data_IF_181452250207
#
_entry.id   IF_181452250207
#
_cell.length_a   1.000
_cell.length_b   1.000
_cell.length_c   1.000
_cell.angle_alpha   90.00
_cell.angle_beta   90.00
_cell.angle_gamma   90.00
#
_symmetry.space_group_name_H-M   'P 1'
#
loop_
_entity.id
_entity.type
_entity.pdbx_description
1 polymer ?
#
# COMPACT_ATOMS: atom_id res chain seq x y z
N UNK A 1 -2.43 1.80 21.31
CA UNK A 1 -3.75 0.75 20.69
C UNK A 1 -3.23 0.02 19.89
N UNK A 2 -3.93 -1.34 20.15
CA UNK A 2 -3.24 -2.36 19.19
C UNK A 2 -3.73 -2.34 17.65
N UNK A 3 -3.21 -2.17 16.83
CA UNK A 3 -3.78 -2.24 15.57
C UNK A 3 -3.40 -3.68 14.89
N UNK A 4 -3.61 -4.59 15.39
CA UNK A 4 -3.52 -6.02 15.52
C UNK A 4 -5.11 -6.20 14.58
N UNK A 5 -6.01 -6.17 13.96
CA UNK A 5 -6.87 -6.52 13.45
C UNK A 5 -7.15 -5.48 12.09
N UNK A 6 -7.21 -6.40 10.85
CA UNK A 6 -7.77 -5.57 9.51
C UNK A 6 -9.30 -5.11 9.58
N UNK A 7 -9.84 -5.66 9.95
CA UNK A 7 -11.03 -5.78 9.85
C UNK A 7 -11.36 -4.46 10.64
N UNK A 8 -10.81 -4.12 12.09
CA UNK A 8 -10.56 -3.00 12.89
C UNK A 8 -10.26 -1.37 12.35
N UNK A 9 -9.23 -1.54 11.06
CA UNK A 9 -9.03 -0.21 10.40
C UNK A 9 -10.28 0.72 9.91
N UNK A 10 -11.44 -0.28 9.49
CA UNK A 10 -12.35 0.48 9.01
C UNK A 10 -13.27 0.99 9.99
N UNK A 11 -12.93 0.93 11.48
CA UNK A 11 -13.57 0.92 12.87
C UNK A 11 -12.87 1.94 13.67
N UNK A 12 -12.90 2.80 13.68
CA UNK A 12 -13.21 3.72 14.77
C UNK A 12 -11.53 4.78 15.80
N UNK A 13 -10.79 5.15 15.03
CA UNK A 13 -10.00 6.24 15.14
C UNK A 13 -10.10 7.37 14.13
N UNK A 14 -10.40 8.54 14.85
CA UNK A 14 -10.98 10.02 14.03
C UNK A 14 -9.60 9.55 13.45
N UNK A 15 -8.09 9.74 14.10
CA UNK A 15 -6.50 9.44 13.64
C UNK A 15 -6.53 8.96 12.86
N UNK A 16 -7.20 7.44 12.50
CA UNK A 16 -6.89 6.84 11.52
C UNK A 16 -7.45 7.22 10.12
N UNK A 17 -8.61 7.81 10.24
CA UNK A 17 -9.86 8.42 9.37
C UNK A 17 -8.72 9.50 8.63
N UNK A 18 -8.06 10.32 9.39
CA UNK A 18 -7.61 11.47 8.61
C UNK A 18 -6.16 11.10 7.77
N UNK A 19 -5.10 10.07 8.70
CA UNK A 19 -4.35 9.92 7.91
C UNK A 19 -4.53 9.30 6.55
N UNK A 20 -5.16 8.30 6.82
CA UNK A 20 -5.76 7.60 5.26
C UNK A 20 -6.28 8.84 4.23
N UNK A 21 -7.25 9.79 4.61
CA UNK A 21 -7.55 10.95 3.74
C UNK A 21 -7.09 11.77 3.41
N UNK A 22 -5.82 11.87 4.37
CA UNK A 22 -4.68 13.02 3.71
C UNK A 22 -3.85 12.17 2.68
N UNK A 23 -3.21 11.21 3.01
CA UNK A 23 -2.63 10.41 2.19
C UNK A 23 -3.13 10.10 0.52
N UNK A 24 -4.89 10.05 0.77
CA UNK A 24 -5.56 9.52 -0.37
C UNK A 24 -5.55 11.06 -1.28
N UNK A 25 -5.56 11.97 -0.54
CA UNK A 25 -5.34 13.61 -1.65
C UNK A 25 -4.12 13.53 -2.06
N UNK A 26 -2.88 13.10 -1.60
CA UNK A 26 -1.65 12.50 -1.97
C UNK A 26 -1.25 11.98 -3.36
N UNK A 27 -2.08 10.76 -3.48
CA UNK A 27 -1.99 9.92 -4.21
C UNK A 27 -2.95 9.83 -5.34
N UNK A 28 -4.34 10.75 -5.17
CA UNK A 28 -5.22 10.32 -5.82
C UNK A 28 -6.18 11.98 -6.31
N UNK A 29 -5.82 12.96 -5.34
CA UNK A 29 -6.63 14.15 -5.57
C UNK A 29 -7.95 14.10 -4.75
N UNK A 30 -8.17 12.74 -4.28
CA UNK A 30 -9.65 12.12 -3.56
C UNK A 30 -9.28 12.42 -2.22
N UNK A 31 -10.37 12.47 -1.02
CA UNK A 31 -10.31 12.43 -0.29
C UNK A 31 -10.79 10.55 0.36
N UNK A 32 -11.77 10.80 -0.12
CA UNK A 32 -12.35 9.05 -0.41
C UNK A 32 -11.64 8.10 -1.25
N UNK A 33 -12.07 7.08 -1.26
CA UNK A 33 -11.25 5.83 -1.76
C UNK A 33 -11.94 6.05 -3.21
N UNK A 34 -11.28 5.72 -3.85
CA UNK A 34 -11.35 5.12 -5.30
C UNK A 34 -11.50 3.17 -5.44
N UNK A 35 -12.53 2.75 -5.13
CA UNK A 35 -12.30 0.97 -5.47
C UNK A 35 -12.10 0.70 -6.39
N UNK A 36 -12.72 1.00 -8.14
CA UNK A 36 -12.98 0.83 -9.44
C UNK A 36 -11.78 0.67 -10.17
N UNK A 37 -10.45 2.34 -9.93
CA UNK A 37 -9.68 2.13 -11.14
C UNK A 37 -8.94 1.10 -11.24
N UNK A 38 -8.31 1.29 -12.79
CA UNK A 38 -7.92 -0.33 -13.17
C UNK A 38 -6.88 0.49 -14.18
N UNK A 39 -5.98 0.35 -14.00
CA UNK A 39 -4.98 0.29 -15.78
C UNK A 39 -3.77 0.04 -15.67
N UNK A 40 -3.64 -0.23 -17.01
CA UNK A 40 -2.08 -0.91 -17.25
C UNK A 40 -1.29 0.20 -17.54
N UNK A 41 0.06 0.50 -16.68
CA UNK A 41 0.94 1.33 -16.80
C UNK A 41 1.94 0.80 -17.80
N UNK A 42 2.73 1.18 -18.03
CA UNK A 42 4.39 0.78 -18.65
C UNK A 42 5.72 0.83 -17.81
N UNK A 43 4.94 0.52 -16.58
CA UNK A 43 5.88 0.58 -15.58
C UNK A 43 6.10 -0.70 -14.94
N UNK A 44 5.90 -1.76 -16.12
CA UNK A 44 6.70 -3.23 -15.61
C UNK A 44 5.58 -4.18 -14.44
N UNK A 45 4.75 -3.08 -13.81
CA UNK A 45 3.82 -3.98 -12.71
C UNK A 45 2.23 -4.71 -13.60
N UNK A 46 2.52 -4.79 -14.52
CA UNK A 46 1.42 -5.57 -15.02
C UNK A 46 -0.29 -4.33 -14.79
N UNK A 47 -1.38 -4.66 -14.84
CA UNK A 47 -2.51 -3.95 -14.42
C UNK A 47 -2.56 -3.40 -12.86
N UNK A 48 -2.34 -2.47 -12.89
CA UNK A 48 -2.41 -1.42 -10.99
C UNK A 48 -4.05 -1.24 -11.00
N UNK A 49 -4.37 -1.06 -9.72
CA UNK A 49 -6.04 -1.40 -9.13
C UNK A 49 -6.37 -1.18 -8.27
N UNK A 50 -7.50 0.02 -7.83
CA UNK A 50 -8.06 -0.22 -6.26
C UNK A 50 -7.27 1.00 -5.62
N UNK A 51 -7.69 1.08 -4.43
CA UNK A 51 -7.50 2.29 -3.67
C UNK A 51 -6.24 2.85 -3.14
N UNK A 52 -5.06 1.74 -3.29
CA UNK A 52 -3.52 1.62 -3.19
C UNK A 52 -2.76 1.27 -4.82
N UNK A 53 -3.13 1.35 -6.07
CA UNK A 53 -3.16 0.43 -6.73
C UNK A 53 -2.29 -0.97 -6.58
N UNK A 54 -3.06 -1.50 -6.18
CA UNK A 54 -2.82 -3.05 -6.09
C UNK A 54 -2.35 -3.61 -7.37
N UNK A 55 -0.97 -4.48 -7.51
CA UNK A 55 -0.72 -4.60 -8.99
C UNK A 55 -0.62 -6.33 -9.17
N UNK A 56 -0.93 -6.70 -10.32
CA UNK A 56 -0.54 -8.38 -11.08
C UNK A 56 0.66 -8.28 -10.68
N UNK A 57 1.84 -7.28 -11.28
CA UNK A 57 2.99 -7.93 -11.42
C UNK A 57 3.55 -8.06 -9.90
N UNK A 58 3.36 -7.81 -8.73
CA UNK A 58 3.65 -8.05 -7.71
C UNK A 58 3.05 -9.02 -6.97
N UNK A 59 1.92 -9.42 -6.96
CA UNK A 59 1.03 -10.27 -6.93
C UNK A 59 0.18 -9.33 -5.83
N UNK A 60 -0.09 -8.12 -5.42
CA UNK A 60 -0.80 -7.62 -4.41
C UNK A 60 -2.04 -7.51 -4.45
N UNK A 61 -2.53 -7.63 -6.10
CA UNK A 61 -3.82 -7.77 -6.66
C UNK A 61 -4.63 -9.06 -6.64
N UNK A 62 -3.43 -9.96 -6.61
CA UNK A 62 -4.25 -11.52 -6.31
C UNK A 62 -4.42 -11.79 -5.34
N UNK A 63 -3.83 -11.40 -3.88
CA UNK A 63 -4.11 -11.30 -2.49
C UNK A 63 -5.39 -10.90 -2.53
N UNK A 64 -5.59 -9.64 -2.77
CA UNK A 64 -7.16 -8.92 -2.78
C UNK A 64 -8.46 -9.88 -3.03
N UNK A 65 -8.05 -10.13 -4.58
CA UNK A 65 -8.84 -11.29 -5.32
C UNK A 65 -9.22 -12.69 -4.26
N UNK A 66 -8.26 -13.14 -3.99
CA UNK A 66 -8.24 -14.45 -3.18
C UNK A 66 -8.87 -13.87 -1.91
N UNK A 67 -8.37 -12.92 -0.74
CA UNK A 67 -9.12 -12.62 0.05
C UNK A 67 -10.96 -12.55 0.16
N UNK A 68 -11.14 -11.97 -1.14
CA UNK A 68 -12.84 -11.61 -1.32
C UNK A 68 -12.99 -13.32 -1.38
N UNK A 69 -12.22 -13.89 -2.08
CA UNK A 69 -13.01 -15.40 -3.14
C UNK A 69 -13.20 -16.05 -1.82
N UNK A 70 -12.00 -16.19 -0.83
CA UNK A 70 -12.52 -16.83 0.32
C UNK A 70 -13.74 -16.64 0.89
N UNK A 71 -14.18 -15.77 0.97
CA UNK A 71 -15.65 -14.97 2.30
C UNK A 71 -16.81 -15.42 1.04
N UNK A 72 -16.68 -15.21 -0.08
CA UNK A 72 -18.27 -14.57 -0.93
C UNK A 72 -18.12 -16.03 -1.90
N UNK A 73 -16.98 -16.51 -2.19
CA UNK A 73 -17.23 -17.52 -3.58
C UNK A 73 -17.66 -16.65 -4.68
N UNK A 74 -17.06 -15.95 -5.33
CA UNK A 74 -17.38 -14.95 -6.41
C UNK A 74 -17.09 -15.95 -7.58
N UNK A 75 -17.77 -15.39 -8.76
CA UNK A 75 -17.09 -15.27 -10.43
C UNK A 75 -16.65 -14.67 -11.42
N UNK A 76 -16.56 -13.21 -10.56
CA UNK A 76 -16.18 -11.79 -11.54
C UNK A 76 -14.33 -12.43 -12.10
N UNK A 77 -13.93 -13.30 -11.23
CA UNK A 77 -13.01 -13.73 -12.02
C UNK A 77 -12.21 -14.98 -11.98
N UNK A 78 -13.51 -15.71 -12.43
CA UNK A 78 -12.63 -17.34 -12.11
C UNK A 78 -11.74 -17.74 -13.85
N UNK A 79 -12.00 -17.15 -14.70
CA UNK A 79 -11.61 -16.39 -16.25
C UNK A 79 -9.95 -16.68 -15.93
N UNK A 80 -9.87 -16.28 -14.55
CA UNK A 80 -8.14 -15.37 -14.70
C UNK A 80 -7.82 -16.01 -13.45
N UNK A 81 -8.59 -16.69 -12.88
CA UNK A 81 -7.53 -17.28 -11.20
C UNK A 81 -6.52 -18.14 -11.51
N UNK A 82 -6.77 -19.28 -12.44
CA UNK A 82 -5.22 -20.32 -13.11
C UNK A 82 -3.86 -18.82 -13.75
N UNK A 83 -4.18 -18.04 -14.32
CA UNK A 83 -3.27 -17.11 -14.77
C UNK A 83 -2.78 -16.03 -13.33
N UNK A 84 -3.58 -15.90 -12.69
CA UNK A 84 -3.15 -15.22 -11.25
C UNK A 84 -2.35 -15.58 -10.70
N UNK A 85 -2.54 -17.25 -10.08
CA UNK A 85 -1.93 -17.89 -9.35
C UNK A 85 -0.93 -17.89 -10.21
N UNK A 86 -0.65 -18.58 -11.28
CA UNK A 86 0.63 -18.88 -12.05
C UNK A 86 1.49 -17.05 -12.12
N UNK A 87 1.48 -16.48 -12.14
CA UNK A 87 2.04 -14.87 -11.76
C UNK A 87 2.46 -15.00 -9.93
N UNK A 88 1.95 -15.52 -9.37
CA UNK A 88 2.04 -15.25 -7.80
C UNK A 88 2.79 -16.30 -7.37
N UNK A 89 2.83 -17.64 -8.15
CA UNK A 89 4.24 -18.55 -7.66
C UNK A 89 5.10 -18.40 -8.40
N UNK A 90 4.91 -18.10 -9.96
CA UNK A 90 6.66 -17.28 -10.51
C UNK A 90 7.12 -16.40 -9.89
N UNK A 91 6.44 -15.15 -8.92
CA UNK A 91 7.27 -14.41 -8.19
C UNK A 91 7.43 -14.90 -6.66
N UNK A 92 6.53 -15.82 -6.22
CA UNK A 92 7.73 -16.45 -4.83
C UNK A 92 8.41 -17.60 -5.41
N UNK A 93 8.78 -17.56 -6.28
CA UNK A 93 10.38 -18.93 -6.98
C UNK A 93 11.09 -17.69 -7.21
N UNK A 94 11.34 -16.79 -7.28
CA UNK A 94 11.83 -15.66 -7.72
C UNK A 94 12.28 -15.42 -9.63
N UNK A 95 11.22 -16.03 -9.85
CA UNK A 95 11.73 -16.42 -11.53
C UNK A 95 11.04 -15.79 -12.49
N UNK A 96 10.83 -14.38 -11.65
CA UNK A 96 10.79 -13.31 -13.14
C UNK A 96 11.71 -13.25 -13.89
N UNK A 97 10.74 -13.20 -15.21
CA UNK A 97 11.82 -12.92 -16.57
C UNK A 97 12.71 -11.47 -16.78
N UNK A 98 12.22 -10.65 -16.10
CA UNK A 98 12.62 -9.49 -15.64
C UNK A 98 13.67 -9.20 -14.43
N UNK A 99 14.71 -8.29 -14.40
CA UNK A 99 15.99 -8.07 -13.89
C UNK A 99 15.33 -7.22 -12.61
N UNK A 100 13.52 -7.01 -12.17
CA UNK A 100 13.15 -6.11 -10.92
C UNK A 100 12.40 -7.12 -10.28
N UNK A 101 12.16 -8.08 -10.41
CA UNK A 101 11.64 -9.13 -9.99
C UNK A 101 10.12 -9.49 -9.91
N UNK A 102 9.83 -8.58 -10.78
CA UNK A 102 8.17 -8.08 -11.37
C UNK A 102 7.71 -9.26 -12.60
N UNK A 103 6.40 -9.66 -12.82
CA UNK A 103 6.02 -9.85 -13.13
C UNK A 103 4.85 -9.27 -14.83
N UNK A 104 5.71 -8.42 -15.71
CA UNK A 104 4.65 -7.11 -16.54
C UNK A 104 3.81 -7.61 -17.34
N UNK A 105 3.98 -9.19 -17.65
CA UNK A 105 2.96 -9.64 -18.40
C UNK A 105 1.40 -9.70 -18.25
N UNK A 106 0.52 -9.07 -18.87
CA UNK A 106 -0.82 -9.74 -18.91
C UNK A 106 -1.82 -10.63 -19.75
N UNK A 107 -0.92 -11.33 -20.28
CA UNK A 107 -0.85 -12.54 -20.87
C UNK A 107 -2.46 -13.52 -20.15
N UNK A 108 -3.37 -13.26 -20.66
CA UNK A 108 -4.50 -14.68 -19.99
C UNK A 108 -5.65 -14.05 -18.51
N UNK A 109 -4.83 -12.72 -18.68
CA UNK A 109 -5.87 -11.79 -17.86
C UNK A 109 -6.86 -10.51 -18.74
N UNK A 110 -7.21 -11.04 -19.96
CA UNK A 110 -8.14 -10.38 -20.69
C UNK A 110 -9.74 -9.93 -19.91
N UNK A 111 -9.74 -8.47 -19.96
CA UNK A 111 -11.12 -8.24 -18.77
C UNK A 111 -10.66 -7.84 -17.71
N UNK A 112 -9.71 -7.77 -17.53
CA UNK A 112 -9.43 -7.70 -15.60
C UNK A 112 -9.99 -6.76 -15.28
N UNK A 113 -9.79 -5.55 -16.19
CA UNK A 113 -10.35 -4.12 -15.13
C UNK A 113 -11.78 -3.90 -15.23
N UNK A 114 -12.64 -4.71 -16.03
CA UNK A 114 -14.04 -5.37 -16.24
C UNK A 114 -14.15 -6.18 -15.30
N UNK A 115 -13.55 -6.86 -14.86
CA UNK A 115 -13.99 -7.81 -13.59
C UNK A 115 -13.68 -6.82 -12.34
N UNK A 116 -12.67 -6.10 -12.35
CA UNK A 116 -12.26 -5.33 -11.10
C UNK A 116 -13.30 -4.20 -10.76
N UNK A 117 -13.73 -3.08 -11.45
CA UNK A 117 -14.95 -2.45 -11.57
C UNK A 117 -15.81 -3.19 -11.42
N UNK A 118 -16.50 -4.07 -12.17
CA UNK A 118 -17.80 -5.27 -11.56
C UNK A 118 -17.80 -5.43 -10.32
N UNK A 119 -16.37 -6.14 -9.44
CA UNK A 119 -16.39 -6.69 -8.18
C UNK A 119 -16.06 -5.20 -6.86
N UNK A 120 -15.99 -3.93 -7.28
CA UNK A 120 -15.86 -3.46 -6.76
C UNK A 120 -17.26 -2.13 -6.81
N UNK A 121 -18.12 -2.76 -7.17
CA UNK A 121 -20.25 -2.86 -6.98
C UNK A 121 -20.25 -3.25 -5.69
N UNK A 122 -19.36 -4.47 -5.24
CA UNK A 122 -19.74 -4.92 -4.44
C UNK A 122 -19.54 -4.77 -2.87
N UNK A 123 -19.75 -4.67 -1.96
CA UNK A 123 -19.31 -4.47 -0.47
C UNK A 123 -18.17 -4.89 0.24
N UNK A 124 -17.78 -5.87 -0.28
CA UNK A 124 -17.54 -7.44 0.27
C UNK A 124 -16.11 -7.23 -0.43
N UNK A 125 -15.95 -6.81 -1.34
CA UNK A 125 -14.57 -6.54 -2.60
C UNK A 125 -14.10 -5.15 -1.88
N UNK A 126 -15.13 -3.93 -1.19
CA UNK A 126 -14.21 -2.87 -0.83
C UNK A 126 -13.35 -3.42 0.23
N UNK A 127 -14.25 -4.21 1.15
CA UNK A 127 -13.97 -4.58 2.39
C UNK A 127 -12.10 -5.44 2.19
N UNK A 128 -12.35 -6.47 1.19
CA UNK A 128 -11.40 -6.97 0.92
C UNK A 128 -9.90 -6.13 0.59
N UNK A 129 -10.34 -4.78 -0.68
CA UNK A 129 -9.60 -3.74 -0.45
C UNK A 129 -8.49 -3.57 0.76
N UNK A 130 -9.85 -2.79 1.31
CA UNK A 130 -9.56 -2.13 3.16
C UNK A 130 -8.90 -3.27 3.74
N UNK A 131 -8.88 -3.80 3.60
CA UNK A 131 -8.38 -4.91 4.75
C UNK A 131 -7.24 -5.18 4.32
N UNK A 132 -6.76 -5.60 2.72
CA UNK A 132 -5.40 -5.53 2.12
C UNK A 132 -4.27 -4.57 2.56
N UNK A 133 -4.69 -3.13 2.37
CA UNK A 133 -4.20 -1.57 2.70
C UNK A 133 -3.67 -1.67 3.99
N UNK A 134 -4.92 -2.22 4.77
CA UNK A 134 -4.78 -2.64 6.13
C UNK A 134 -3.54 -3.44 6.98
N UNK A 135 -3.17 -4.85 6.17
CA UNK A 135 -2.41 -5.81 6.19
C UNK A 135 -0.92 -4.84 6.09
N UNK A 136 -1.16 -4.85 4.52
CA UNK A 136 0.28 -4.40 3.27
C UNK A 136 1.18 -3.15 3.97
N UNK A 137 0.33 -2.30 4.26
CA UNK A 137 0.69 -0.87 4.42
C UNK A 137 0.42 -0.01 5.95
N UNK A 138 -0.86 -0.42 6.53
CA UNK A 138 -0.92 0.78 7.36
C UNK A 138 -0.85 0.08 8.66
N UNK A 139 -0.84 -1.28 8.88
CA UNK A 139 -0.19 -2.17 10.12
C UNK A 139 1.00 -2.05 10.49
N UNK A 140 2.16 -2.34 9.12
CA UNK A 140 3.60 -2.10 9.49
C UNK A 140 3.89 -0.92 9.70
N UNK A 141 3.02 0.31 8.83
CA UNK A 141 3.74 1.99 9.16
C UNK A 141 3.00 2.42 10.54
N UNK A 142 2.37 1.68 11.48
CA UNK A 142 2.34 2.07 12.52
C UNK A 142 3.03 1.22 13.81
N UNK A 143 3.47 0.07 13.51
CA UNK A 143 4.52 -0.62 13.98
C UNK A 143 5.64 -0.24 14.02
N UNK A 144 6.39 0.38 12.69
CA UNK A 144 6.76 1.05 12.69
C UNK A 144 7.68 2.55 13.30
N UNK A 145 6.52 3.26 13.45
CA UNK A 145 6.28 4.14 14.29
C UNK A 145 6.19 4.06 16.04
N UNK A 146 5.49 3.26 16.24
CA UNK A 146 5.79 2.48 17.65
C UNK A 146 6.64 2.38 18.34
N UNK A 147 7.40 0.80 17.38
CA UNK A 147 9.25 0.86 17.42
C UNK A 147 10.20 2.12 17.04
N UNK A 148 9.96 3.09 16.56
CA UNK A 148 10.60 4.27 16.74
C UNK A 148 10.34 5.58 17.58
N UNK A 149 9.14 5.04 18.70
CA UNK A 149 8.86 5.91 19.95
C UNK A 149 8.00 7.30 19.37
N UNK A 150 7.55 6.77 18.75
CA UNK A 150 6.38 8.37 17.92
C UNK A 150 5.17 7.98 19.13
N UNK A 151 4.75 9.38 19.20
CA UNK A 151 3.65 9.94 20.17
C UNK A 151 2.36 10.66 19.56
N UNK A 152 2.77 11.68 18.51
CA UNK A 152 1.91 12.52 17.65
C UNK A 152 1.16 12.31 16.16
N UNK A 153 0.04 12.32 16.44
CA UNK A 153 -0.53 11.71 15.45
C UNK A 153 0.25 12.28 14.20
N UNK A 154 0.86 13.45 13.73
CA UNK A 154 1.64 13.98 12.37
C UNK A 154 2.19 12.78 12.53
N UNK A 155 3.33 12.76 13.16
CA UNK A 155 4.88 12.06 12.97
C UNK A 155 4.15 10.39 12.48
N UNK A 156 3.13 9.86 12.88
CA UNK A 156 2.82 8.77 13.07
C UNK A 156 2.14 8.41 11.22
N UNK A 157 1.00 9.58 11.10
CA UNK A 157 0.50 10.10 9.52
C UNK A 157 1.62 10.30 9.02
N UNK A 158 2.84 10.51 9.03
CA UNK A 158 3.90 10.55 8.29
C UNK A 158 4.68 9.25 7.90
N UNK A 159 4.47 8.83 8.78
CA UNK A 159 5.20 7.48 8.59
C UNK A 159 4.44 6.81 7.69
N UNK A 160 3.05 6.62 7.54
CA UNK A 160 1.90 5.99 6.64
C UNK A 160 2.11 6.28 5.49
N UNK A 161 2.51 7.58 5.01
CA UNK A 161 2.51 8.19 3.86
C UNK A 161 3.48 7.94 3.28
N UNK A 162 4.90 7.91 4.15
CA UNK A 162 6.08 7.60 3.67
C UNK A 162 6.06 5.99 3.21
N UNK A 163 5.16 5.20 3.77
CA UNK A 163 5.15 4.00 3.83
C UNK A 163 4.82 3.27 2.27
N UNK A 164 3.39 4.03 2.01
CA UNK A 164 2.56 3.98 0.79
C UNK A 164 3.68 4.34 -0.30
N UNK A 165 4.61 5.46 -0.46
CA UNK A 165 5.21 6.28 -1.22
C UNK A 165 6.54 5.89 -1.27
N UNK A 166 7.62 4.96 -0.14
CA UNK A 166 8.76 4.71 -0.43
C UNK A 166 8.62 3.06 -0.16
N UNK A 167 7.58 2.34 0.10
CA UNK A 167 7.21 1.02 0.95
C UNK A 167 7.70 1.26 2.25
N UNK A 168 7.55 -0.13 3.16
CA UNK A 168 7.91 -0.14 4.22
C UNK A 168 9.39 -0.26 4.34
N UNK A 169 10.54 -0.86 4.11
CA UNK A 169 11.83 -0.90 3.50
C UNK A 169 12.35 0.50 3.58
N UNK A 170 12.06 1.46 2.84
CA UNK A 170 12.48 2.89 1.81
C UNK A 170 11.65 3.96 3.77
N UNK A 171 10.61 3.33 4.09
CA UNK A 171 10.96 4.37 5.35
C UNK A 171 11.39 3.81 6.61
N UNK A 172 11.58 2.38 7.04
CA UNK A 172 12.61 1.56 8.27
C UNK A 172 13.60 1.95 7.83
N UNK A 173 14.42 2.13 6.74
CA UNK A 173 15.76 3.08 6.75
C UNK A 173 16.13 4.41 7.03
N UNK A 174 14.41 5.29 6.37
CA UNK A 174 14.87 6.27 7.21
C UNK A 174 15.10 7.06 8.73
N UNK A 175 13.68 5.95 9.25
CA UNK A 175 13.40 5.66 10.23
C UNK A 175 15.06 5.65 11.09
N UNK A 176 15.83 4.69 10.28
CA UNK A 176 16.92 4.09 10.94
C UNK A 176 17.99 5.51 11.54
N UNK A 177 18.47 5.89 9.98
CA UNK A 177 19.20 7.01 9.80
C UNK A 177 18.75 8.42 10.77
N UNK A 178 17.54 8.51 10.78
CA UNK A 178 17.56 9.73 11.89
C UNK A 178 17.42 9.21 13.02
N UNK A 179 17.00 8.35 13.87
CA UNK A 179 17.37 7.19 14.90
C UNK A 179 18.49 7.39 15.67
N UNK A 180 19.50 7.23 14.38
CA UNK A 180 20.79 6.90 14.79
C UNK A 180 21.85 8.71 14.75
N UNK A 181 21.09 9.73 14.52
CA UNK A 181 21.50 11.00 14.43
C UNK A 181 21.22 11.21 16.30
N UNK A 182 19.48 11.12 15.87
CA UNK A 182 18.58 11.89 17.20
C UNK A 182 18.85 11.24 19.08
N UNK A 183 18.80 9.80 18.25
CA UNK A 183 18.19 8.84 19.12
C UNK A 183 17.04 8.62 19.16
N UNK A 184 15.88 7.83 20.14
CA UNK A 184 14.91 7.58 20.36
C UNK A 184 13.73 8.99 20.37
N UNK A 185 13.45 9.69 19.92
CA UNK A 185 12.61 10.75 20.38
C UNK A 185 11.90 10.25 21.84
N UNK A 186 11.63 11.25 22.62
CA UNK A 186 10.26 11.12 23.28
C UNK A 186 9.52 12.84 22.56
N UNK A 187 8.64 12.75 24.11
CA UNK A 187 7.95 14.30 24.28
C UNK A 187 8.13 15.76 23.65
N UNK A 188 9.48 15.47 24.30
CA UNK A 188 10.38 17.05 24.20
C UNK A 188 11.30 17.30 22.70
N UNK A 189 11.28 16.40 22.44
CA UNK A 189 12.35 16.81 20.84
C UNK A 189 11.64 15.83 19.76
N UNK A 190 10.32 15.02 19.33
CA UNK A 190 9.68 14.52 18.60
C UNK A 190 9.29 15.35 17.61
N UNK A 191 9.32 16.85 17.58
CA UNK A 191 8.76 17.58 16.81
C UNK A 191 10.53 17.70 16.00
N UNK A 192 11.82 18.11 16.28
CA UNK A 192 13.09 18.13 15.48
C UNK A 192 13.38 16.64 15.48
N UNK A 193 12.46 15.53 15.69
CA UNK A 193 13.22 14.15 14.65
C UNK A 193 12.19 14.11 13.23
N UNK A 194 11.20 14.36 13.52
CA UNK A 194 9.65 14.34 12.98
C UNK A 194 10.50 15.13 11.38
N UNK A 195 10.95 16.57 11.72
CA UNK A 195 11.39 17.63 10.65
C UNK A 195 12.70 16.90 9.76
N UNK A 196 13.60 16.63 10.77
CA UNK A 196 14.65 15.90 10.15
C UNK A 196 13.89 14.39 9.38
N UNK A 197 13.21 13.77 9.96
CA UNK A 197 12.91 12.36 8.84
C UNK A 197 12.09 12.64 7.39
N UNK A 198 11.71 14.48 7.23
CA UNK A 198 10.68 15.09 6.58
C UNK A 198 12.19 15.33 5.23
N UNK A 199 12.96 15.99 6.19
CA UNK A 199 14.17 16.35 5.29
C UNK A 199 14.89 14.91 4.24
N UNK A 200 14.82 13.86 5.34
CA UNK A 200 15.61 13.10 4.45
C UNK A 200 14.67 12.28 3.67
N UNK A 201 13.03 12.62 3.89
CA UNK A 201 12.23 11.92 2.63
C UNK A 201 12.16 12.40 1.77
N UNK A 202 12.18 14.14 1.76
CA UNK A 202 12.37 14.68 0.60
C UNK A 202 13.23 14.68 -0.74
N UNK A 203 14.95 14.42 0.11
CA UNK A 203 15.79 14.07 -0.29
C UNK A 203 16.24 12.84 -1.20
N UNK A 204 15.22 11.82 -0.67
CA UNK A 204 15.20 10.75 -0.75
C UNK A 204 14.42 10.65 -2.08
N UNK A 205 13.20 10.92 -2.01
CA UNK A 205 12.26 10.96 -3.36
C UNK A 205 13.15 11.99 -4.35
N UNK A 206 13.58 13.34 -4.10
CA UNK A 206 14.61 14.26 -5.27
C UNK A 206 14.90 12.96 -6.17
N UNK A 207 16.11 11.94 -5.45
CA UNK A 207 16.95 11.22 -5.53
C UNK A 207 16.41 10.18 -6.29
N UNK A 208 15.01 9.66 -6.61
CA UNK A 208 14.55 8.95 -7.09
C UNK A 208 13.70 9.92 -8.36
N UNK A 209 13.58 10.90 -8.54
CA UNK A 209 12.76 11.09 -9.86
C UNK A 209 12.34 12.17 -9.36
N UNK A 210 11.86 12.37 -8.19
CA UNK A 210 10.78 13.43 -7.71
C UNK A 210 9.37 12.52 -7.16
N UNK A 211 8.21 13.57 -6.63
CA UNK A 211 7.17 12.50 -6.46
C UNK A 211 6.67 12.26 -7.73
N UNK A 212 6.06 10.54 -7.97
CA UNK A 212 5.34 10.20 -9.21
C UNK A 212 4.21 11.39 -9.29
N UNK A 213 4.30 11.97 -10.60
CA UNK A 213 3.31 12.85 -11.07
C UNK A 213 2.43 11.62 -11.99
N UNK A 214 1.53 12.00 -11.31
CA UNK A 214 0.47 10.48 -11.75
C UNK A 214 -0.44 11.56 -13.01
#
# INVERSE_FOLDING_TARGET
MAYGDPDKIATNSCQTSIILKLTNVFETSHQEFQFDPCVQLSDGHGYSAGIVQFTTGTGSAEQVIQFYSDRVHPNEFTVMNATLEAITLQLKAGASGDASGLVSSVAGLDGYCDAWSKASQRPEFRDAQIAMLAKMYFIPSQKAATDAGLSYAVSIGQIYDSTIQLGAQGTHELIQMVTARRGTPGPQNELEWISEFLDDREKKLIAMGGAFKY
#
